data_IF_541918618800
#
_entry.id   IF_541918618800
#
_cell.length_a   1.000
_cell.length_b   1.000
_cell.length_c   1.000
_cell.angle_alpha   90.00
_cell.angle_beta   90.00
_cell.angle_gamma   90.00
#
_symmetry.space_group_name_H-M   'P 1'
#
loop_
_entity.id
_entity.type
_entity.pdbx_description
1 polymer ?
#
# COMPACT_ATOMS: atom_id res chain seq x y z
N UNK A 1 -14.74 1.40 -17.62
CA UNK A 1 -14.94 0.07 -17.49
C UNK A 1 -16.02 -0.28 -16.70
N UNK A 2 -16.83 -1.16 -16.80
CA UNK A 2 -18.15 -1.40 -15.86
C UNK A 2 -17.19 -2.60 -14.59
N UNK A 3 -17.40 -1.82 -13.56
CA UNK A 3 -16.82 -3.32 -12.37
C UNK A 3 -17.77 -3.43 -11.95
N UNK A 4 -17.80 -5.63 -11.04
CA UNK A 4 -18.42 -6.01 -10.82
C UNK A 4 -19.43 -5.97 -9.54
N UNK A 5 -19.99 -6.78 -9.22
CA UNK A 5 -20.71 -5.86 -7.70
C UNK A 5 -19.98 -6.22 -6.64
N UNK A 6 -20.31 -5.48 -5.58
CA UNK A 6 -19.15 -5.44 -4.33
C UNK A 6 -19.95 -6.48 -3.07
N UNK A 7 -20.97 -6.80 -3.38
CA UNK A 7 -21.86 -7.91 -2.12
C UNK A 7 -21.45 -9.12 -2.53
N UNK A 8 -20.75 -9.31 -1.45
CA UNK A 8 -20.21 -11.06 -1.30
C UNK A 8 -21.00 -11.78 -1.38
N UNK A 9 -22.58 -11.62 -0.84
CA UNK A 9 -23.29 -12.84 -0.70
C UNK A 9 -24.36 -12.55 -2.02
N UNK A 10 -24.19 -12.12 -3.15
CA UNK A 10 -24.62 -12.23 -4.71
C UNK A 10 -24.21 -13.18 -5.77
N UNK A 11 -24.36 -14.01 -6.12
CA UNK A 11 -24.43 -14.53 -7.07
C UNK A 11 -23.86 -14.07 -8.25
N UNK A 12 -23.42 -13.10 -8.20
CA UNK A 12 -22.95 -12.14 -9.07
C UNK A 12 -21.58 -11.28 -8.72
N UNK A 13 -21.01 -11.80 -7.17
CA UNK A 13 -20.32 -11.12 -6.97
C UNK A 13 -18.86 -11.00 -7.88
N UNK A 14 -18.70 -10.30 -8.33
CA UNK A 14 -17.06 -9.55 -8.96
C UNK A 14 -17.30 -9.45 -10.43
N UNK A 15 -18.55 -10.89 -10.87
CA UNK A 15 -19.06 -10.71 -12.33
C UNK A 15 -19.81 -9.65 -12.84
N UNK A 16 -19.52 -9.41 -14.07
CA UNK A 16 -20.21 -8.13 -14.90
C UNK A 16 -21.48 -7.67 -15.52
N UNK A 17 -22.07 -8.90 -15.17
CA UNK A 17 -22.67 -9.36 -16.24
C UNK A 17 -24.12 -8.85 -15.88
N UNK A 18 -24.53 -8.52 -14.90
CA UNK A 18 -25.83 -8.64 -14.08
C UNK A 18 -25.90 -6.98 -13.64
N UNK A 19 -24.93 -6.17 -14.50
CA UNK A 19 -24.84 -4.66 -13.69
C UNK A 19 -25.22 -3.55 -15.03
N UNK A 20 -25.96 -2.56 -14.55
CA UNK A 20 -27.26 -1.73 -15.55
C UNK A 20 -25.88 -0.24 -14.74
N UNK A 21 -26.17 0.68 -15.59
CA UNK A 21 -26.24 2.30 -15.45
C UNK A 21 -26.89 2.61 -14.28
N UNK A 22 -26.49 3.18 -13.62
CA UNK A 22 -27.88 4.01 -12.30
C UNK A 22 -27.50 5.49 -11.97
N UNK A 23 -27.34 6.22 -12.99
CA UNK A 23 -27.27 7.32 -12.92
C UNK A 23 -25.68 7.79 -12.90
N UNK A 24 -25.82 9.43 -12.34
CA UNK A 24 -24.44 9.77 -12.49
C UNK A 24 -24.52 10.48 -11.23
N UNK A 25 -23.04 11.27 -10.50
CA UNK A 25 -23.06 12.27 -9.78
C UNK A 25 -21.72 12.77 -9.83
N UNK A 26 -21.97 14.07 -9.56
CA UNK A 26 -20.64 15.30 -9.79
C UNK A 26 -20.27 14.81 -8.11
N UNK A 27 -18.85 13.99 -8.00
CA UNK A 27 -17.96 14.69 -6.51
C UNK A 27 -17.29 16.01 -6.09
N UNK A 28 -17.70 16.64 -5.40
CA UNK A 28 -17.24 17.51 -4.99
C UNK A 28 -15.61 18.15 -4.79
N UNK A 29 -14.75 16.96 -4.50
CA UNK A 29 -13.63 17.00 -4.52
C UNK A 29 -12.98 17.28 -5.35
N UNK A 30 -12.75 16.86 -6.61
CA UNK A 30 -12.43 17.06 -7.88
C UNK A 30 -13.39 17.43 -8.99
N UNK A 31 -14.59 17.81 -8.95
CA UNK A 31 -15.75 18.37 -9.77
C UNK A 31 -15.81 17.02 -10.90
N UNK A 32 -15.56 15.87 -10.52
CA UNK A 32 -15.30 14.91 -11.79
C UNK A 32 -17.11 14.04 -11.37
N UNK A 33 -17.93 14.49 -12.62
CA UNK A 33 -19.20 12.99 -12.61
C UNK A 33 -18.46 11.89 -12.73
N UNK A 34 -18.82 11.20 -11.54
CA UNK A 34 -19.20 9.40 -11.29
C UNK A 34 -20.22 8.51 -11.30
N UNK A 35 -19.65 7.53 -12.47
CA UNK A 35 -20.73 6.62 -13.07
C UNK A 35 -20.84 6.33 -11.88
N UNK A 36 -22.66 5.82 -11.65
CA UNK A 36 -23.17 5.05 -10.77
C UNK A 36 -23.68 3.87 -11.18
N UNK A 37 -23.69 2.51 -10.31
CA UNK A 37 -24.19 1.16 -11.47
C UNK A 37 -25.12 0.51 -10.23
N UNK A 38 -26.20 -0.40 -10.71
CA UNK A 38 -26.77 -0.66 -10.16
C UNK A 38 -26.80 -2.61 -10.06
N UNK A 39 -26.93 -3.63 -9.71
CA UNK A 39 -26.94 -4.62 -9.55
C UNK A 39 -28.26 -5.12 -9.54
N UNK A 40 -28.64 -5.84 -10.73
CA UNK A 40 -30.10 -6.37 -10.85
C UNK A 40 -30.26 -7.12 -10.01
N UNK A 41 -29.35 -8.45 -9.42
CA UNK A 41 -29.98 -9.42 -8.62
C UNK A 41 -30.11 -9.44 -7.29
N UNK A 42 -29.10 -8.50 -6.98
CA UNK A 42 -29.49 -7.89 -5.79
C UNK A 42 -29.67 -6.71 -5.28
N UNK A 43 -29.80 -6.19 -6.30
CA UNK A 43 -30.29 -4.38 -6.20
C UNK A 43 -28.95 -3.82 -5.23
N UNK A 44 -28.00 -4.01 -5.14
CA UNK A 44 -26.63 -3.46 -4.28
C UNK A 44 -26.81 -1.85 -5.47
N UNK A 45 -26.63 -1.08 -5.41
CA UNK A 45 -26.14 0.09 -5.66
C UNK A 45 -24.28 0.53 -5.12
N UNK A 46 -24.31 1.16 -6.48
CA UNK A 46 -22.69 1.48 -6.19
C UNK A 46 -22.12 2.22 -7.55
N UNK A 47 -20.92 2.71 -7.24
CA UNK A 47 -20.07 3.79 -7.81
C UNK A 47 -18.67 3.43 -8.52
N UNK A 48 -18.07 3.69 -9.78
CA UNK A 48 -16.50 3.58 -9.62
C UNK A 48 -15.86 3.94 -8.49
N UNK A 49 -16.14 4.78 -8.01
CA UNK A 49 -15.68 5.34 -7.23
C UNK A 49 -15.61 4.28 -5.42
N UNK A 50 -15.93 2.94 -5.61
CA UNK A 50 -16.28 2.33 -4.66
C UNK A 50 -15.69 1.32 -4.51
N UNK A 51 -14.12 0.54 -5.74
CA UNK A 51 -13.47 0.42 -5.51
C UNK A 51 -12.00 0.99 -5.76
N UNK A 52 -11.73 2.53 -5.02
CA UNK A 52 -11.19 2.82 -5.28
C UNK A 52 -10.58 3.00 -3.79
N UNK A 53 -9.13 2.93 -3.37
CA UNK A 53 -8.31 3.07 -1.97
C UNK A 53 -9.03 4.36 -1.56
N UNK A 54 -9.44 5.24 -1.86
CA UNK A 54 -9.52 6.68 -2.22
C UNK A 54 -10.98 7.22 -1.91
N UNK A 55 -11.94 5.93 -1.88
CA UNK A 55 -13.50 6.32 -1.49
C UNK A 55 -13.53 6.91 -0.18
N UNK A 56 -14.73 7.35 -0.08
CA UNK A 56 -15.14 8.04 1.06
C UNK A 56 -14.06 8.88 1.45
N UNK A 57 -12.88 9.38 0.46
CA UNK A 57 -12.05 10.84 1.23
C UNK A 57 -12.97 11.61 0.56
N UNK A 58 -13.05 12.96 1.39
CA UNK A 58 -13.33 14.15 0.93
C UNK A 58 -12.32 15.31 0.45
N UNK A 59 -11.29 15.30 0.78
CA UNK A 59 -9.74 15.61 -0.42
C UNK A 59 -8.90 14.93 -0.79
N UNK A 60 -9.22 14.52 -1.91
CA UNK A 60 -8.00 13.47 -2.52
C UNK A 60 -7.23 14.38 -3.08
N UNK A 61 -7.44 15.17 -3.48
CA UNK A 61 -6.21 16.15 -4.47
C UNK A 61 -4.82 16.69 -3.57
N UNK A 62 -4.91 16.58 -2.17
CA UNK A 62 -4.06 16.82 -1.13
C UNK A 62 -2.93 15.61 -0.80
N UNK A 63 -4.00 14.65 -1.60
CA UNK A 63 -2.77 12.39 -1.29
C UNK A 63 -1.65 13.11 -2.07
N UNK A 64 -1.46 13.67 -3.35
CA UNK A 64 -0.10 14.14 -3.97
C UNK A 64 0.96 15.08 -2.81
N UNK A 65 0.56 15.92 -2.56
CA UNK A 65 1.08 16.77 -1.95
C UNK A 65 1.52 16.63 -0.78
N UNK A 66 0.47 15.21 -0.06
CA UNK A 66 0.99 14.96 1.29
C UNK A 66 2.15 13.78 1.26
N UNK A 67 1.58 13.00 0.15
CA UNK A 67 3.00 11.63 -0.08
C UNK A 67 4.34 12.90 -0.32
N UNK A 68 4.49 13.59 -1.04
CA UNK A 68 5.76 14.41 -1.51
C UNK A 68 6.26 14.96 -0.25
N UNK A 69 5.93 15.62 0.72
CA UNK A 69 6.28 16.16 1.49
C UNK A 69 6.68 15.01 2.97
N UNK A 70 5.84 13.91 3.00
CA UNK A 70 6.17 12.67 4.04
C UNK A 70 7.46 12.57 3.39
N UNK A 71 7.56 11.85 2.43
CA UNK A 71 8.89 11.65 1.62
C UNK A 71 10.13 12.51 1.70
N UNK A 72 10.02 13.93 1.66
CA UNK A 72 10.67 15.06 1.77
C UNK A 72 10.86 14.92 3.68
N UNK A 73 10.75 13.84 4.29
CA UNK A 73 10.76 13.82 5.75
C UNK A 73 10.01 14.98 6.68
N UNK A 74 9.34 15.65 6.34
CA UNK A 74 8.61 16.89 6.88
C UNK A 74 7.66 16.08 8.23
N UNK A 75 7.35 16.62 9.01
CA UNK A 75 6.32 16.16 10.54
C UNK A 75 4.97 16.28 9.65
N UNK A 76 4.34 15.60 10.35
CA UNK A 76 3.28 15.87 9.93
C UNK A 76 2.47 17.18 10.41
N UNK A 77 2.68 17.49 11.46
CA UNK A 77 2.30 18.88 11.73
C UNK A 77 2.56 19.87 11.21
N UNK A 78 3.48 19.74 10.33
CA UNK A 78 4.60 21.11 9.58
C UNK A 78 3.81 20.77 7.82
N UNK A 79 3.31 19.70 7.81
CA UNK A 79 2.41 19.36 6.53
C UNK A 79 1.12 19.80 6.65
N UNK A 80 0.09 20.11 7.85
CA UNK A 80 -1.15 20.10 8.00
C UNK A 80 -0.82 21.80 7.87
N UNK A 81 0.28 22.44 8.67
CA UNK A 81 -0.14 23.75 8.43
C UNK A 81 0.70 24.14 6.67
N UNK A 82 1.43 23.50 6.38
CA UNK A 82 1.73 24.06 5.06
C UNK A 82 0.09 24.17 4.19
N UNK A 83 -0.47 22.85 3.98
CA UNK A 83 -2.08 22.62 3.37
C UNK A 83 -2.93 23.07 3.92
N UNK A 84 -2.66 23.53 4.93
CA UNK A 84 -4.13 24.29 5.94
C UNK A 84 -4.75 23.17 6.10
N UNK A 85 -4.40 22.06 6.45
CA UNK A 85 -5.80 20.78 6.85
C UNK A 85 -4.79 20.26 8.58
N UNK A 86 -6.74 19.69 8.44
CA UNK A 86 -6.43 19.03 9.81
C UNK A 86 -5.02 18.26 10.28
N UNK A 87 -4.36 17.89 11.45
CA UNK A 87 -3.09 16.87 11.22
C UNK A 87 -4.10 15.19 11.71
N UNK A 88 -4.81 15.49 11.65
CA UNK A 88 -5.75 13.63 11.84
C UNK A 88 -5.78 13.83 10.57
N UNK A 89 -5.85 14.39 9.67
CA UNK A 89 -5.93 14.21 7.79
C UNK A 89 -4.91 13.74 7.63
N UNK A 90 -3.74 14.01 7.58
CA UNK A 90 -2.18 14.28 7.76
C UNK A 90 -2.19 12.75 7.49
N UNK A 91 -2.23 12.08 9.50
CA UNK A 91 -2.63 11.12 9.46
C UNK A 91 -2.96 9.75 8.85
N UNK A 92 -4.61 10.19 8.21
CA UNK A 92 -5.28 9.16 7.75
C UNK A 92 -5.02 9.28 6.33
N UNK A 93 -4.43 10.44 5.57
CA UNK A 93 -3.32 10.01 4.41
C UNK A 93 -2.57 9.39 4.23
N UNK A 94 -1.67 9.20 5.24
CA UNK A 94 -0.31 8.29 5.95
C UNK A 94 -0.21 6.97 5.66
N UNK A 95 -2.09 6.50 6.11
CA UNK A 95 -2.46 5.21 6.26
C UNK A 95 -2.74 4.74 4.87
N UNK A 96 -3.35 5.70 3.99
CA UNK A 96 -4.18 5.59 2.44
C UNK A 96 -3.26 5.06 1.68
N UNK A 97 -1.54 6.11 1.85
CA UNK A 97 -0.77 5.72 1.10
C UNK A 97 0.02 4.69 1.57
N UNK A 98 0.06 3.95 2.43
CA UNK A 98 0.68 2.91 3.57
C UNK A 98 0.07 1.46 2.76
N UNK A 99 -1.58 2.06 3.06
CA UNK A 99 -2.34 0.63 1.59
C UNK A 99 -2.01 0.93 0.52
N UNK A 100 -1.71 1.70 -0.18
CA UNK A 100 -0.97 2.07 -1.66
C UNK A 100 0.07 1.29 -1.78
N UNK A 101 1.28 1.60 -0.93
CA UNK A 101 2.28 1.15 -1.05
C UNK A 101 2.46 -0.49 -0.87
N UNK A 102 1.41 -1.16 -0.16
CA UNK A 102 1.41 -2.63 0.37
C UNK A 102 1.40 -3.19 -0.92
N UNK A 103 -0.34 -2.68 -1.55
CA UNK A 103 -0.55 -3.07 -3.21
C UNK A 103 0.75 -2.92 -4.09
N UNK A 104 1.40 -1.94 -4.02
CA UNK A 104 2.21 -1.69 -4.67
C UNK A 104 3.87 -3.04 -5.08
N UNK A 105 3.76 -3.25 -3.26
CA UNK A 105 4.87 -4.05 -2.41
C UNK A 105 4.33 -5.56 -3.36
N UNK A 106 3.30 -5.87 -2.86
CA UNK A 106 2.72 -7.43 -3.47
C UNK A 106 2.73 -7.83 -4.76
N UNK A 107 2.49 -6.34 -5.83
CA UNK A 107 2.54 -6.80 -7.25
C UNK A 107 4.43 -6.79 -7.70
N UNK A 108 5.21 -6.07 -7.12
CA UNK A 108 6.32 -6.18 -7.28
C UNK A 108 7.35 -7.29 -6.95
N UNK A 109 6.80 -7.91 -6.06
CA UNK A 109 7.17 -9.20 -5.15
C UNK A 109 6.81 -10.78 -5.94
N UNK A 110 5.52 -10.34 -6.40
CA UNK A 110 4.64 -11.12 -7.32
C UNK A 110 5.77 -11.14 -8.49
N UNK A 111 6.25 -10.52 -9.55
CA UNK A 111 6.85 -9.91 -10.54
C UNK A 111 8.32 -10.66 -10.25
N UNK A 112 9.30 -10.28 -9.11
CA UNK A 112 10.55 -10.56 -8.99
C UNK A 112 10.62 -12.52 -8.52
N UNK A 113 9.42 -12.84 -8.52
CA UNK A 113 9.15 -14.42 -8.79
C UNK A 113 9.34 -15.04 -10.04
N UNK A 114 9.05 -14.15 -10.80
CA UNK A 114 9.16 -14.70 -12.06
C UNK A 114 10.77 -14.31 -12.91
N UNK A 115 11.39 -13.17 -12.28
CA UNK A 115 12.83 -12.62 -12.04
C UNK A 115 13.19 -12.74 -11.80
N UNK A 116 14.46 -13.71 -11.34
CA UNK A 116 15.71 -14.00 -10.71
C UNK A 116 16.51 -12.61 -11.24
N UNK A 117 17.37 -12.72 -9.68
CA UNK A 117 17.88 -11.56 -9.26
C UNK A 117 19.04 -12.32 -8.98
N UNK A 118 20.55 -12.07 -10.01
CA UNK A 118 21.71 -12.97 -9.43
C UNK A 118 22.76 -12.33 -8.15
N UNK A 119 22.64 -10.95 -8.41
CA UNK A 119 23.19 -10.34 -7.04
C UNK A 119 22.55 -9.37 -6.50
N UNK A 120 22.99 -9.56 -5.28
CA UNK A 120 22.39 -8.79 -3.93
C UNK A 120 23.20 -8.24 -3.17
N UNK A 121 22.70 -6.69 -2.48
CA UNK A 121 23.98 -6.38 -1.68
C UNK A 121 22.67 -5.74 -0.50
N UNK A 122 22.80 -6.17 0.84
CA UNK A 122 22.08 -6.13 2.01
C UNK A 122 22.69 -5.34 3.02
N UNK A 123 22.41 -4.54 3.67
CA UNK A 123 22.53 -3.13 4.37
C UNK A 123 21.89 -3.26 5.53
N UNK A 124 22.23 -3.09 6.60
CA UNK A 124 21.35 -2.76 8.03
C UNK A 124 21.67 -1.42 8.42
N UNK A 125 20.44 -0.67 9.28
CA UNK A 125 20.13 0.63 9.67
C UNK A 125 19.46 0.18 11.17
N UNK A 126 20.23 0.23 12.00
CA UNK A 126 19.75 0.52 13.38
C UNK A 126 19.17 1.46 13.94
N UNK A 127 18.00 1.68 14.30
CA UNK A 127 17.15 2.63 14.87
C UNK A 127 16.36 2.51 16.26
N UNK A 128 16.02 3.76 16.97
CA UNK A 128 15.21 3.87 17.85
C UNK A 128 13.24 3.82 17.85
N UNK A 129 12.58 3.04 18.28
CA UNK A 129 11.37 3.16 18.11
C UNK A 129 10.44 4.01 19.35
N UNK A 130 10.44 5.15 19.62
CA UNK A 130 10.06 5.88 20.85
C UNK A 130 11.20 5.94 21.70
N UNK A 131 11.91 5.14 22.22
CA UNK A 131 12.31 5.22 23.34
C UNK A 131 13.98 4.54 22.75
N UNK A 132 14.88 4.62 23.95
CA UNK A 132 16.36 3.89 23.26
C UNK A 132 16.62 2.57 23.67
N UNK A 133 15.37 2.27 24.47
CA UNK A 133 14.96 0.90 25.11
C UNK A 133 14.36 0.04 23.78
N UNK A 134 14.27 0.11 22.85
CA UNK A 134 13.21 0.03 22.09
C UNK A 134 13.75 -0.09 20.34
N UNK A 135 15.13 -0.53 20.00
CA UNK A 135 15.67 -0.37 19.08
C UNK A 135 14.80 -1.20 17.89
N UNK A 136 15.14 -1.07 16.82
CA UNK A 136 14.96 -1.47 15.47
C UNK A 136 15.85 -1.43 15.11
N UNK A 137 16.15 -2.94 14.04
CA UNK A 137 16.89 -3.37 12.62
C UNK A 137 15.49 -2.75 11.70
N UNK A 138 16.39 -1.91 10.72
CA UNK A 138 16.02 -2.04 9.22
C UNK A 138 16.90 -2.77 8.45
N UNK A 139 16.47 -3.90 8.00
CA UNK A 139 16.76 -4.32 6.99
C UNK A 139 16.66 -4.36 5.23
N UNK A 140 17.85 -3.69 4.62
CA UNK A 140 17.53 -3.37 3.35
C UNK A 140 18.38 -4.38 2.23
N UNK A 141 17.38 -4.72 1.40
CA UNK A 141 18.29 -5.64 -0.09
C UNK A 141 17.89 -5.28 -1.12
N UNK A 142 19.17 -4.62 -1.80
CA UNK A 142 19.11 -4.68 -2.94
C UNK A 142 19.88 -5.21 -4.08
N UNK A 143 19.51 -4.82 -5.74
CA UNK A 143 20.45 -5.52 -6.51
C UNK A 143 21.38 -4.70 -7.02
N UNK A 144 22.53 -5.48 -6.60
CA UNK A 144 23.61 -4.60 -7.42
C UNK A 144 24.16 -4.30 -8.40
N UNK A 145 23.09 -4.54 -8.99
CA UNK A 145 23.20 -3.76 -10.75
C UNK A 145 22.28 -3.31 -11.40
N UNK A 146 21.42 -2.88 -10.47
CA UNK A 146 20.34 -1.98 -11.16
C UNK A 146 20.10 -0.94 -9.87
N UNK A 147 20.62 -1.33 -8.38
CA UNK A 147 20.25 -0.66 -7.44
C UNK A 147 18.95 -0.67 -7.06
N UNK A 148 18.19 -1.26 -7.43
CA UNK A 148 16.33 -1.45 -7.06
C UNK A 148 16.56 -1.89 -5.83
N UNK A 149 15.58 -1.65 -4.73
CA UNK A 149 14.86 -2.61 -3.68
C UNK A 149 14.33 -3.44 -3.77
N UNK A 150 14.53 -4.58 -3.52
CA UNK A 150 14.28 -5.77 -3.41
C UNK A 150 13.25 -5.90 -2.47
N UNK A 151 13.88 -5.87 -1.20
CA UNK A 151 13.01 -5.95 -0.07
C UNK A 151 13.33 -4.98 1.46
N UNK A 152 12.43 -4.54 2.07
CA UNK A 152 12.71 -3.65 3.18
C UNK A 152 11.77 -4.15 4.14
N UNK A 153 12.24 -4.49 5.25
CA UNK A 153 12.14 -5.48 6.25
C UNK A 153 12.33 -4.19 7.92
N UNK A 154 11.60 -4.91 8.52
CA UNK A 154 11.66 -4.15 10.17
C UNK A 154 11.64 -4.99 11.32
N UNK A 155 12.58 -5.15 11.97
CA UNK A 155 12.78 -6.23 13.12
C UNK A 155 12.97 -5.61 14.25
N UNK A 156 12.07 -5.64 15.16
CA UNK A 156 12.32 -5.43 16.47
C UNK A 156 14.06 -6.13 17.20
N UNK A 157 14.66 -5.28 17.68
CA UNK A 157 15.67 -5.92 18.05
C UNK A 157 15.84 -7.74 19.49
N UNK A 158 14.43 -7.62 20.21
CA UNK A 158 14.02 -8.80 20.81
C UNK A 158 13.72 -10.05 19.72
N UNK A 159 14.07 -9.82 18.95
CA UNK A 159 13.74 -11.13 18.04
C UNK A 159 14.58 -11.25 16.66
N UNK A 160 15.83 -10.90 16.75
CA UNK A 160 17.03 -10.97 16.09
C UNK A 160 17.60 -12.10 16.26
N UNK A 161 17.64 -13.03 17.59
CA UNK A 161 18.16 -14.01 18.15
C UNK A 161 17.08 -15.53 17.44
N UNK A 162 16.56 -14.85 17.05
CA UNK A 162 15.24 -16.09 16.73
C UNK A 162 14.85 -16.40 15.33
N UNK A 163 15.34 -15.05 14.58
CA UNK A 163 15.32 -14.80 12.92
C UNK A 163 16.65 -15.92 12.31
N UNK A 164 17.73 -15.66 13.35
CA UNK A 164 19.12 -16.50 12.36
C UNK A 164 18.72 -18.16 12.77
N UNK A 165 18.15 -18.22 13.28
CA UNK A 165 17.79 -20.32 13.50
C UNK A 165 16.53 -20.42 12.61
N UNK A 166 15.28 -19.26 12.04
CA UNK A 166 14.57 -19.85 11.00
C UNK A 166 15.46 -19.38 10.09
N UNK A 167 16.43 -18.54 9.22
CA UNK A 167 16.57 -18.25 8.29
C UNK A 167 18.05 -19.55 8.25
N UNK A 168 18.59 -19.99 9.16
CA UNK A 168 19.60 -21.22 9.22
C UNK A 168 18.62 -22.45 8.84
N UNK A 169 17.34 -22.83 8.85
CA UNK A 169 16.17 -23.57 8.59
C UNK A 169 15.38 -23.78 7.50
N UNK A 170 15.64 -22.68 6.72
CA UNK A 170 15.06 -22.37 5.55
C UNK A 170 16.09 -22.22 4.29
N UNK A 171 17.06 -21.88 4.57
CA UNK A 171 18.54 -22.20 3.62
C UNK A 171 18.98 -23.66 3.63
N UNK A 172 18.58 -24.68 4.39
CA UNK A 172 18.71 -25.83 3.93
C UNK A 172 18.18 -26.28 2.96
N UNK A 173 17.32 -25.81 1.96
CA UNK A 173 16.92 -26.61 1.27
C UNK A 173 17.38 -25.85 -0.33
N UNK A 174 17.84 -24.64 -0.34
CA UNK A 174 18.57 -23.84 -1.08
C UNK A 174 19.94 -23.96 -1.20
N UNK A 175 20.38 -24.93 -2.06
CA UNK A 175 21.57 -24.91 -2.34
C UNK A 175 21.94 -24.57 -3.47
N UNK A 176 22.77 -22.51 -2.72
CA UNK A 176 23.71 -22.36 -3.62
C UNK A 176 24.97 -22.57 -4.12
N UNK A 177 25.08 -23.58 -4.58
CA UNK A 177 26.15 -24.44 -5.51
C UNK A 177 27.35 -22.91 -5.94
N UNK A 178 28.14 -22.26 -4.68
CA UNK A 178 29.29 -21.28 -5.23
C UNK A 178 29.75 -22.50 -6.11
#
# INVERSE_FOLDING_TARGET
MKHGCPNQNCNYHQKRESIIKDGTFKRRDDSRIIQRYKCKSCSTRFSSSTFSLAKGQMKRRVNRMVYELLCSKMSMNRIARVLRINPKTVARKLDYHAKRCAVKNKNFRAYLRVKQVEHIQFDDLITIEHTKMKPLSVSMVVNAKNRSILVFELHGYLQTACLLKSLDENMGSARVNI
#
